data_IF_497936705584
#
_entry.id   IF_497936705584
#
_cell.length_a   1.000
_cell.length_b   1.000
_cell.length_c   1.000
_cell.angle_alpha   90.00
_cell.angle_beta   90.00
_cell.angle_gamma   90.00
#
_symmetry.space_group_name_H-M   'P 1'
#
loop_
_entity.id
_entity.type
_entity.pdbx_description
1 polymer ?
#
# COMPACT_ATOMS: atom_id res chain seq x y z
N UNK A 1 6.00 -30.84 -6.18
CA UNK A 1 6.46 -29.85 -7.50
C UNK A 1 6.13 -28.64 -7.29
N UNK A 2 7.07 -27.41 -7.07
CA UNK A 2 6.89 -26.10 -6.24
C UNK A 2 5.98 -25.51 -7.78
N UNK A 3 5.13 -25.32 -7.13
CA UNK A 3 4.46 -24.16 -8.14
C UNK A 3 4.45 -22.89 -7.95
N UNK A 4 4.89 -22.09 -6.91
CA UNK A 4 5.02 -20.42 -6.39
C UNK A 4 6.56 -20.55 -5.91
N UNK A 5 6.68 -19.23 -6.12
CA UNK A 5 7.84 -18.30 -5.78
C UNK A 5 7.89 -16.87 -5.22
N UNK A 6 8.18 -16.71 -4.24
CA UNK A 6 8.44 -15.50 -3.60
C UNK A 6 9.91 -14.67 -3.47
N UNK A 7 10.00 -13.29 -4.04
CA UNK A 7 11.20 -12.84 -4.36
C UNK A 7 10.78 -11.70 -2.78
N UNK A 8 11.52 -11.39 -2.10
CA UNK A 8 11.63 -10.35 -0.97
C UNK A 8 12.98 -9.66 -1.87
N UNK A 9 12.66 -7.88 -1.65
CA UNK A 9 13.83 -7.11 -2.43
C UNK A 9 15.01 -7.34 -1.69
N UNK A 10 16.31 -7.13 -1.75
CA UNK A 10 17.60 -7.89 -1.96
C UNK A 10 17.91 -9.13 -1.42
N UNK A 11 17.23 -9.97 -1.45
CA UNK A 11 16.52 -11.38 -0.81
C UNK A 11 16.88 -12.72 -2.26
N UNK A 12 17.42 -13.46 -2.42
CA UNK A 12 17.31 -15.03 -3.00
C UNK A 12 15.65 -15.41 -3.02
N UNK A 13 15.24 -15.98 -4.37
CA UNK A 13 13.80 -16.27 -4.31
C UNK A 13 13.92 -17.81 -3.28
N UNK A 14 13.23 -17.96 -2.75
CA UNK A 14 12.24 -18.62 -1.26
C UNK A 14 11.10 -19.35 -2.38
N UNK A 15 10.87 -20.56 -2.34
CA UNK A 15 9.97 -21.84 -3.23
C UNK A 15 9.20 -22.18 -2.05
N UNK A 16 7.85 -22.27 -2.59
CA UNK A 16 6.72 -22.63 -1.91
C UNK A 16 6.60 -23.99 -1.26
N UNK A 17 6.52 -24.34 -0.05
CA UNK A 17 6.82 -26.05 0.40
C UNK A 17 4.43 -26.48 0.35
N UNK A 18 4.71 -27.81 -0.12
CA UNK A 18 3.49 -28.32 -0.32
C UNK A 18 3.21 -28.36 1.53
N UNK A 19 2.28 -28.03 1.46
CA UNK A 19 1.38 -28.83 2.51
C UNK A 19 0.41 -29.27 2.92
N UNK A 20 -0.39 -29.10 1.79
CA UNK A 20 -1.36 -29.71 1.22
C UNK A 20 -1.38 -29.71 -0.25
N UNK A 21 -2.39 -31.03 -1.16
CA UNK A 21 -3.01 -30.69 -1.93
C UNK A 21 -2.91 -29.70 -2.75
N UNK A 22 -4.00 -28.41 -1.67
CA UNK A 22 -4.17 -27.14 -2.80
C UNK A 22 -3.70 -26.51 -2.11
N UNK A 23 -2.47 -26.29 -0.79
CA UNK A 23 -1.95 -25.75 -0.19
C UNK A 23 -0.68 -25.12 -0.12
N UNK A 24 -0.50 -24.09 0.05
CA UNK A 24 1.41 -24.50 0.04
C UNK A 24 1.58 -22.94 0.83
N UNK A 25 2.92 -22.99 1.38
CA UNK A 25 3.34 -22.48 2.75
C UNK A 25 4.80 -21.55 2.48
N UNK A 26 5.15 -20.32 2.30
CA UNK A 26 6.28 -19.67 1.90
C UNK A 26 7.18 -19.13 3.91
N UNK A 27 7.82 -19.57 4.36
CA UNK A 27 8.51 -18.79 5.23
C UNK A 27 9.36 -17.67 4.65
N UNK A 28 9.15 -16.94 5.50
CA UNK A 28 10.01 -15.17 5.15
C UNK A 28 10.88 -15.16 6.38
N UNK A 29 11.91 -15.63 6.84
CA UNK A 29 12.80 -15.03 8.22
C UNK A 29 13.21 -13.85 7.96
N UNK A 30 13.38 -12.97 9.32
CA UNK A 30 14.23 -11.96 8.92
C UNK A 30 12.77 -10.94 8.48
N UNK A 31 12.01 -10.87 8.24
CA UNK A 31 10.81 -9.82 7.68
C UNK A 31 11.07 -8.76 8.37
N UNK A 32 11.78 -7.88 9.16
CA UNK A 32 11.59 -6.52 10.19
C UNK A 32 12.05 -5.04 9.02
N UNK A 33 13.38 -6.28 7.92
CA UNK A 33 14.30 -5.16 7.06
C UNK A 33 13.46 -5.77 4.97
N UNK A 34 12.18 -6.25 4.89
CA UNK A 34 11.66 -6.68 3.73
C UNK A 34 10.62 -5.22 3.51
N UNK A 35 10.61 -4.24 2.45
CA UNK A 35 9.56 -3.76 2.59
C UNK A 35 8.56 -3.84 1.36
N UNK A 36 9.05 -4.68 0.43
CA UNK A 36 8.49 -5.47 -0.73
C UNK A 36 8.61 -7.32 -1.16
N UNK A 37 7.52 -7.72 -0.97
CA UNK A 37 7.36 -8.93 -1.49
C UNK A 37 6.38 -9.40 -2.94
N UNK A 38 7.05 -9.67 -3.22
CA UNK A 38 6.53 -10.26 -4.99
C UNK A 38 6.63 -11.71 -4.81
N UNK A 39 5.17 -11.96 -5.37
CA UNK A 39 4.72 -13.91 -4.99
C UNK A 39 4.13 -13.73 -6.47
N UNK A 40 4.75 -15.36 -7.21
CA UNK A 40 4.49 -15.10 -8.76
C UNK A 40 4.73 -16.82 -9.02
N UNK A 41 3.68 -17.28 -10.15
CA UNK A 41 4.23 -18.73 -10.23
C UNK A 41 5.20 -18.83 -11.35
N UNK A 42 5.84 -20.09 -10.81
CA UNK A 42 6.65 -20.63 -11.50
C UNK A 42 6.27 -21.17 -12.94
N UNK A 43 7.48 -20.82 -13.91
CA UNK A 43 7.30 -21.55 -15.08
C UNK A 43 7.31 -23.17 -15.81
N UNK A 44 6.00 -23.52 -15.96
CA UNK A 44 6.08 -24.90 -15.93
C UNK A 44 5.72 -25.66 -14.38
N UNK A 45 4.62 -24.59 -13.88
CA UNK A 45 3.62 -25.05 -12.94
C UNK A 45 2.86 -26.22 -13.30
N UNK A 46 2.00 -26.99 -12.82
CA UNK A 46 0.76 -27.52 -13.38
C UNK A 46 -0.53 -26.34 -13.09
N UNK A 47 -0.23 -25.45 -12.27
CA UNK A 47 -1.45 -24.43 -11.98
C UNK A 47 -1.79 -23.77 -13.46
N UNK A 48 -2.16 -24.41 -14.83
CA UNK A 48 -2.42 -23.91 -15.91
C UNK A 48 -4.05 -23.66 -16.20
N UNK A 49 -5.13 -24.44 -15.25
CA UNK A 49 -6.45 -24.34 -15.11
C UNK A 49 -6.84 -22.58 -15.05
N UNK A 50 -7.50 -22.00 -16.30
CA UNK A 50 -7.90 -20.48 -15.58
C UNK A 50 -9.00 -20.62 -14.91
N UNK A 51 -10.03 -21.52 -14.20
CA UNK A 51 -11.00 -21.68 -13.62
C UNK A 51 -10.28 -21.79 -12.49
N UNK A 52 -9.53 -22.00 -11.71
CA UNK A 52 -8.39 -21.96 -10.23
C UNK A 52 -8.14 -20.72 -10.00
N UNK A 53 -7.79 -20.00 -8.96
CA UNK A 53 -6.86 -18.93 -8.53
C UNK A 53 -6.73 -19.03 -6.90
N UNK A 54 -4.97 -18.59 -7.11
CA UNK A 54 -4.88 -19.44 -6.02
C UNK A 54 -4.41 -18.14 -4.62
N UNK A 55 -5.64 -17.76 -3.74
CA UNK A 55 -5.35 -17.03 -2.72
C UNK A 55 -3.97 -16.90 -2.02
N UNK A 56 -3.74 -15.41 -1.57
CA UNK A 56 -2.35 -15.12 -1.23
C UNK A 56 -3.03 -14.63 0.73
N UNK A 57 -2.25 -15.08 1.58
CA UNK A 57 -2.65 -14.84 2.55
C UNK A 57 -1.28 -14.66 3.78
N UNK A 58 -1.54 -13.41 4.65
CA UNK A 58 -0.22 -13.13 5.03
C UNK A 58 -0.61 -13.53 6.63
N UNK A 59 0.44 -13.88 7.39
CA UNK A 59 0.34 -14.24 8.79
C UNK A 59 1.52 -13.11 8.96
N UNK A 60 1.18 -11.96 9.73
CA UNK A 60 1.81 -10.86 10.51
C UNK A 60 2.51 -11.22 11.82
N UNK A 61 3.71 -11.12 12.05
CA UNK A 61 4.47 -11.36 13.07
C UNK A 61 3.60 -11.30 15.01
N UNK A 62 3.09 -10.25 14.83
CA UNK A 62 2.25 -9.63 15.66
C UNK A 62 0.77 -10.47 15.73
N UNK A 63 0.25 -11.23 15.20
CA UNK A 63 -0.66 -11.65 14.69
C UNK A 63 -1.03 -13.34 13.88
N UNK A 64 -2.07 -14.01 15.05
CA UNK A 64 -1.93 -15.37 14.77
C UNK A 64 -3.29 -15.64 13.73
N UNK A 65 -3.34 -15.04 12.54
CA UNK A 65 -4.55 -14.63 11.61
C UNK A 65 -4.06 -14.29 10.72
N UNK A 66 -4.27 -15.33 9.37
CA UNK A 66 -3.65 -15.27 8.03
C UNK A 66 -5.04 -14.17 7.39
N UNK A 67 -4.22 -12.92 7.13
CA UNK A 67 -5.47 -11.88 6.37
C UNK A 67 -5.05 -12.00 4.77
N UNK A 68 -5.94 -12.21 4.24
CA UNK A 68 -6.22 -12.68 2.69
C UNK A 68 -5.79 -11.01 1.97
N UNK A 69 -4.61 -11.33 1.31
CA UNK A 69 -3.96 -9.95 0.60
C UNK A 69 -4.56 -9.64 -1.05
N UNK A 70 -4.10 -10.82 -1.52
CA UNK A 70 -5.23 -11.22 -2.74
C UNK A 70 -4.83 -12.43 -3.67
N UNK A 71 -5.22 -12.38 -5.12
CA UNK A 71 -4.90 -14.04 -5.24
C UNK A 71 -4.04 -13.63 -7.09
N UNK A 72 -3.26 -14.86 -7.49
CA UNK A 72 -2.57 -15.05 -8.69
C UNK A 72 -3.61 -16.21 -9.04
N UNK A 73 -3.44 -15.61 -10.77
CA UNK A 73 -4.07 -16.83 -11.48
C UNK A 73 -3.25 -16.87 -13.13
N UNK A 74 -3.45 -17.79 -13.73
CA UNK A 74 -2.63 -18.20 -15.17
C UNK A 74 -2.63 -16.46 -15.74
N UNK A 75 -4.19 -15.56 -15.76
CA UNK A 75 -4.02 -14.60 -16.44
C UNK A 75 -3.04 -13.43 -16.12
N UNK A 76 -2.75 -13.17 -14.84
CA UNK A 76 -2.34 -12.38 -13.46
C UNK A 76 -1.08 -13.38 -12.77
N UNK A 77 0.07 -13.76 -13.10
CA UNK A 77 0.82 -14.87 -12.52
C UNK A 77 1.48 -14.60 -11.16
N UNK A 78 1.89 -13.23 -11.21
CA UNK A 78 2.23 -12.43 -10.18
C UNK A 78 1.78 -11.37 -9.40
N UNK A 79 2.06 -11.17 -8.13
CA UNK A 79 1.70 -9.95 -7.10
C UNK A 79 2.30 -8.87 -6.81
N UNK A 80 2.45 -8.30 -6.15
CA UNK A 80 3.71 -7.23 -5.36
C UNK A 80 2.85 -6.94 -4.37
N UNK A 81 3.35 -6.94 -3.05
CA UNK A 81 2.70 -6.72 -1.61
C UNK A 81 3.74 -6.26 -0.81
N UNK A 82 3.53 -4.48 -0.80
CA UNK A 82 4.51 -3.67 0.53
C UNK A 82 4.13 -3.85 1.62
N UNK A 83 5.34 -4.17 2.29
CA UNK A 83 4.89 -4.57 3.97
C UNK A 83 5.62 -2.60 4.25
N UNK A 84 4.33 -2.52 5.12
CA UNK A 84 4.67 -1.36 5.72
C UNK A 84 5.58 -2.04 7.41
N UNK A 85 6.31 -1.96 6.85
CA UNK A 85 6.89 -2.03 8.44
C UNK A 85 7.17 -0.54 9.10
N UNK A 86 6.16 -0.12 10.08
CA UNK A 86 6.31 0.51 10.66
C UNK A 86 6.80 0.13 12.02
N UNK A 87 8.45 0.13 11.66
CA UNK A 87 8.83 -0.07 13.35
C UNK A 87 8.93 1.02 13.84
N UNK A 88 8.12 1.32 14.94
CA UNK A 88 8.30 2.82 16.10
C UNK A 88 10.00 2.83 15.50
N UNK A 89 10.55 3.75 15.18
CA UNK A 89 11.49 4.53 15.71
C UNK A 89 11.17 5.08 16.41
N UNK A 90 11.52 4.46 18.28
CA UNK A 90 11.23 5.35 19.39
C UNK A 90 12.35 6.33 19.16
N UNK A 91 11.99 7.11 18.87
CA UNK A 91 12.91 8.47 19.06
C UNK A 91 12.95 8.62 20.28
N UNK A 92 13.98 8.20 20.82
CA UNK A 92 14.82 8.22 22.05
C UNK A 92 16.01 9.81 21.60
N UNK A 93 14.89 10.66 22.10
CA UNK A 93 15.51 11.85 22.08
C UNK A 93 16.14 11.92 23.70
N UNK A 94 17.58 11.18 24.10
CA UNK A 94 17.88 11.41 24.84
C UNK A 94 19.82 11.28 24.69
N UNK A 95 20.58 11.89 24.42
CA UNK A 95 21.79 11.82 24.82
C UNK A 95 22.54 10.79 25.35
N UNK A 96 22.96 10.00 24.90
CA UNK A 96 24.06 8.98 25.89
C UNK A 96 25.28 8.20 24.58
N UNK A 97 26.34 8.66 24.55
CA UNK A 97 27.25 8.27 24.27
C UNK A 97 27.75 6.87 24.62
N UNK A 98 27.46 5.60 23.62
CA UNK A 98 27.20 4.01 23.90
C UNK A 98 27.55 3.71 22.61
N UNK A 99 28.66 3.18 21.93
CA UNK A 99 29.02 2.20 20.94
C UNK A 99 28.75 0.75 21.12
N UNK A 100 27.74 0.70 20.71
CA UNK A 100 27.38 -0.75 21.40
C UNK A 100 26.48 -1.12 19.61
N UNK A 101 26.50 -2.17 19.26
CA UNK A 101 26.12 -2.53 17.93
C UNK A 101 25.28 -3.54 18.52
N UNK A 102 24.30 -3.18 18.92
CA UNK A 102 22.66 -4.43 18.63
C UNK A 102 22.60 -4.71 17.73
N UNK A 103 23.34 -6.19 17.55
CA UNK A 103 22.24 -7.02 16.59
C UNK A 103 20.97 -7.22 17.21
N UNK A 104 20.35 -6.53 16.95
CA UNK A 104 18.68 -6.80 16.59
C UNK A 104 18.86 -8.09 16.03
N UNK A 105 18.52 -9.29 16.61
CA UNK A 105 17.94 -10.59 16.35
C UNK A 105 16.80 -10.74 16.20
N UNK A 106 16.32 -9.72 14.96
CA UNK A 106 15.14 -9.66 14.00
C UNK A 106 14.29 -11.19 13.93
N UNK A 107 13.92 -11.59 14.88
CA UNK A 107 12.95 -13.15 14.79
C UNK A 107 11.35 -12.88 13.99
N UNK A 108 11.63 -11.47 14.15
CA UNK A 108 10.18 -11.48 12.50
C UNK A 108 10.33 -12.10 11.58
N UNK A 109 9.10 -13.36 11.78
CA UNK A 109 8.87 -14.11 10.32
C UNK A 109 7.59 -14.14 9.98
N UNK A 110 7.72 -13.69 8.65
CA UNK A 110 6.23 -14.06 7.75
C UNK A 110 5.93 -14.86 7.28
N UNK A 111 4.87 -15.81 7.35
CA UNK A 111 4.11 -16.93 6.91
C UNK A 111 3.14 -16.72 6.05
N UNK A 112 3.58 -16.71 4.45
CA UNK A 112 2.71 -16.75 3.36
C UNK A 112 1.80 -17.74 3.12
N UNK A 113 0.60 -18.00 3.21
CA UNK A 113 -0.12 -18.85 3.03
C UNK A 113 -0.84 -18.71 1.61
N UNK A 114 -0.43 -19.99 0.76
CA UNK A 114 -1.35 -20.13 -0.72
C UNK A 114 -1.80 -21.28 -0.68
N UNK A 115 -4.04 -20.97 -0.91
CA UNK A 115 -4.30 -21.26 -1.06
C UNK A 115 -5.57 -21.76 -2.63
N UNK A 116 -5.26 -23.13 -3.07
CA UNK A 116 -5.65 -22.92 -4.28
C UNK A 116 -7.43 -23.24 -4.26
N UNK A 117 -8.24 -22.11 -4.69
CA UNK A 117 -9.78 -21.93 -5.14
C UNK A 117 -10.37 -22.01 -6.23
N UNK A 118 -11.01 -22.32 -6.52
CA UNK A 118 -12.09 -22.15 -7.75
C UNK A 118 -12.03 -20.84 -7.75
N UNK A 119 -11.98 -20.00 -9.03
CA UNK A 119 -12.15 -18.50 -9.28
C UNK A 119 -12.91 -18.11 -8.45
N UNK A 120 -14.47 -18.39 -8.56
CA UNK A 120 -15.65 -17.73 -8.67
C UNK A 120 -15.30 -18.03 -7.12
N UNK A 121 -15.26 -18.15 -6.86
CA UNK A 121 -15.07 -18.26 -4.98
C UNK A 121 -13.86 -17.93 -4.61
N UNK A 122 -12.97 -17.46 -5.44
CA UNK A 122 -11.63 -16.70 -5.00
C UNK A 122 -11.99 -15.38 -5.20
N UNK A 123 -12.60 -15.02 -5.86
CA UNK A 123 -13.04 -13.33 -6.55
C UNK A 123 -14.03 -13.18 -5.43
N UNK A 124 -14.96 -13.49 -5.14
CA UNK A 124 -15.68 -13.69 -3.89
C UNK A 124 -14.97 -13.46 -2.67
N UNK A 125 -14.32 -14.36 -2.07
CA UNK A 125 -13.11 -13.95 -1.10
C UNK A 125 -12.73 -12.62 -0.72
N UNK A 126 -11.59 -12.40 -2.05
CA UNK A 126 -11.34 -10.92 -2.06
C UNK A 126 -11.92 -9.84 -2.19
N UNK A 127 -13.09 -9.83 -2.65
CA UNK A 127 -14.12 -8.85 -2.72
C UNK A 127 -14.52 -8.87 -1.43
N UNK A 128 -14.97 -9.30 -0.72
CA UNK A 128 -15.40 -9.68 0.66
C UNK A 128 -14.34 -8.53 1.70
N UNK A 129 -13.19 -8.86 1.47
CA UNK A 129 -12.09 -8.82 2.62
C UNK A 129 -11.64 -7.00 1.95
N UNK A 130 -12.01 -7.38 0.57
CA UNK A 130 -12.04 -5.75 0.05
C UNK A 130 -12.99 -4.60 0.71
N UNK A 131 -13.90 -5.41 0.64
CA UNK A 131 -15.06 -4.22 1.40
C UNK A 131 -14.94 -4.31 3.06
N UNK A 132 -14.69 -5.46 3.47
CA UNK A 132 -13.79 -5.61 4.85
C UNK A 132 -12.53 -4.58 5.17
N UNK A 133 -11.50 -4.37 4.41
CA UNK A 133 -10.56 -3.23 4.20
C UNK A 133 -11.06 -2.21 3.59
N UNK A 134 -12.80 -2.00 3.03
CA UNK A 134 -13.07 -0.28 2.77
C UNK A 134 -13.20 0.23 3.85
N UNK A 135 -12.91 -0.14 4.75
CA UNK A 135 -13.09 0.96 6.52
C UNK A 135 -11.64 1.44 6.77
N UNK A 136 -10.78 1.45 6.13
CA UNK A 136 -9.28 1.99 6.24
C UNK A 136 -8.61 1.20 4.78
N UNK A 137 -8.80 2.50 3.84
CA UNK A 137 -8.12 2.49 2.72
C UNK A 137 -8.36 2.33 1.23
N UNK A 138 -9.51 3.30 0.96
CA UNK A 138 -9.70 2.97 -0.67
C UNK A 138 -9.39 4.57 -1.24
N UNK A 139 -8.24 4.59 -1.88
CA UNK A 139 -7.79 5.87 -2.68
C UNK A 139 -7.89 4.99 -4.22
N UNK A 140 -8.73 5.21 -4.72
CA UNK A 140 -9.20 5.27 -6.12
C UNK A 140 -10.22 5.58 -6.32
N UNK A 141 -10.99 6.69 -6.95
CA UNK A 141 -12.46 6.75 -7.21
C UNK A 141 -13.38 7.10 -6.63
N UNK A 142 -13.79 7.36 -5.27
CA UNK A 142 -15.17 7.76 -4.44
C UNK A 142 -15.13 8.80 -4.48
N UNK A 143 -15.90 9.81 -4.96
CA UNK A 143 -16.84 10.84 -4.36
C UNK A 143 -16.77 11.06 -2.79
N UNK A 144 -15.97 12.17 -2.69
CA UNK A 144 -15.30 11.83 -0.86
C UNK A 144 -16.61 12.46 -0.49
N UNK A 145 -16.66 11.56 0.71
CA UNK A 145 -17.21 11.43 2.05
C UNK A 145 -17.44 13.17 2.63
N UNK A 146 -18.35 13.54 2.93
CA UNK A 146 -18.58 14.91 3.09
C UNK A 146 -17.45 15.59 4.16
N UNK A 147 -16.18 14.78 5.16
CA UNK A 147 -15.41 15.37 5.55
C UNK A 147 -14.32 15.28 4.69
N UNK A 148 -13.93 14.70 3.59
CA UNK A 148 -12.94 14.34 3.30
C UNK A 148 -12.94 15.85 2.07
N UNK A 149 -14.19 16.18 1.66
CA UNK A 149 -14.47 16.89 1.12
C UNK A 149 -14.59 18.42 1.53
N UNK A 150 -14.59 18.34 3.09
CA UNK A 150 -14.39 19.61 3.66
C UNK A 150 -13.02 20.02 4.22
N UNK A 151 -12.21 19.26 4.22
CA UNK A 151 -10.99 19.31 4.44
C UNK A 151 -10.07 19.58 3.25
N UNK A 152 -10.86 19.12 1.63
CA UNK A 152 -10.07 19.31 0.78
C UNK A 152 -10.24 20.69 0.15
N UNK A 153 -11.64 21.41 0.72
CA UNK A 153 -11.80 22.69 0.56
C UNK A 153 -10.95 23.40 1.25
N UNK A 154 -11.03 23.17 2.50
CA UNK A 154 -10.09 23.86 3.71
C UNK A 154 -8.57 24.12 2.85
N UNK A 155 -7.99 22.88 2.31
CA UNK A 155 -6.31 23.22 1.59
C UNK A 155 -6.98 24.02 0.30
N UNK A 156 -7.85 24.14 -0.55
CA UNK A 156 -7.97 24.54 -1.57
C UNK A 156 -8.05 26.62 -1.38
N UNK A 157 -8.83 26.50 -0.19
CA UNK A 157 -9.00 27.87 0.27
C UNK A 157 -8.01 28.29 1.03
N UNK A 158 -7.11 27.68 1.71
CA UNK A 158 -5.52 28.13 2.65
C UNK A 158 -4.47 28.40 0.96
N UNK A 159 -4.69 27.43 0.51
CA UNK A 159 -3.58 28.12 -0.71
C UNK A 159 -4.38 29.49 -1.42
N UNK A 160 -5.17 29.46 -2.09
CA UNK A 160 -6.27 30.88 -2.50
C UNK A 160 -6.02 31.81 -1.67
N UNK A 161 -5.74 31.42 -0.05
CA UNK A 161 -6.41 32.99 0.79
C UNK A 161 -4.69 32.83 0.70
N UNK A 162 -3.20 32.47 1.01
CA UNK A 162 -1.98 32.59 0.96
C UNK A 162 -1.64 33.02 -0.14
N UNK A 163 -1.51 33.01 -1.60
CA UNK A 163 -1.75 33.57 -2.81
C UNK A 163 -2.07 35.23 -2.49
N UNK A 164 -3.44 35.15 -2.71
CA UNK A 164 -4.32 36.49 -2.67
C UNK A 164 -3.97 37.88 -1.53
N UNK A 165 -3.31 36.91 -0.15
CA UNK A 165 -2.94 37.92 0.86
C UNK A 165 -1.53 38.73 0.52
N UNK A 166 -1.09 38.15 -0.89
CA UNK A 166 0.22 38.89 -1.40
C UNK A 166 -0.20 40.29 -2.44
N UNK A 167 -1.64 40.67 -2.52
CA UNK A 167 -2.20 41.18 -3.22
C UNK A 167 -3.41 42.03 -2.84
N UNK A 168 -3.14 42.35 -1.19
CA UNK A 168 -4.11 42.94 -0.45
C UNK A 168 -3.37 44.53 -0.32
N UNK A 169 -4.20 45.23 -0.83
CA UNK A 169 -3.54 47.11 -0.54
C UNK A 169 -3.77 47.06 0.72
N UNK A 170 -3.23 48.73 1.24
CA UNK A 170 -3.70 49.13 2.57
C UNK A 170 -5.37 49.58 2.88
N UNK A 171 -6.10 49.19 1.51
CA UNK A 171 -7.61 48.90 2.56
C UNK A 171 -8.27 47.52 2.32
N UNK A 172 -7.48 46.73 2.48
CA UNK A 172 -7.98 45.27 2.93
C UNK A 172 -8.44 44.67 1.54
N UNK A 173 -8.32 45.82 0.66
CA UNK A 173 -8.99 45.20 -0.78
C UNK A 173 -8.30 43.79 -1.75
N UNK A 174 -8.79 43.02 -2.82
CA UNK A 174 -7.82 42.47 -3.54
C UNK A 174 -8.19 42.38 -4.96
N UNK A 175 -7.22 43.04 -5.81
CA UNK A 175 -7.68 43.22 -7.44
C UNK A 175 -8.26 41.64 -7.71
N UNK A 176 -9.74 41.54 -8.29
CA UNK A 176 -9.98 40.40 -9.39
C UNK A 176 -9.10 40.12 -10.27
N UNK A 177 -8.44 40.81 -10.83
CA UNK A 177 -7.35 39.95 -11.46
C UNK A 177 -6.20 38.96 -10.92
N UNK A 178 -6.04 39.86 -9.77
CA UNK A 178 -5.07 38.50 -8.87
C UNK A 178 -5.77 37.14 -9.05
N UNK A 179 -7.10 36.79 -8.45
CA UNK A 179 -7.91 35.59 -8.51
C UNK A 179 -7.44 34.84 -9.32
N UNK A 180 -8.13 35.73 -10.79
CA UNK A 180 -8.31 35.17 -12.33
C UNK A 180 -6.50 34.70 -12.55
N UNK A 181 -5.38 35.20 -11.65
CA UNK A 181 -3.99 34.73 -12.15
C UNK A 181 -3.98 33.28 -12.13
N UNK A 182 -4.61 33.47 -10.61
CA UNK A 182 -4.17 32.73 -9.16
C UNK A 182 -4.92 31.15 -9.91
N UNK A 183 -6.49 31.24 -10.25
CA UNK A 183 -7.21 30.47 -11.30
C UNK A 183 -6.70 29.62 -12.28
N UNK A 184 -6.07 30.29 -13.15
CA UNK A 184 -5.72 29.74 -14.31
C UNK A 184 -4.22 29.02 -13.63
N UNK A 185 -3.39 29.47 -13.06
CA UNK A 185 -1.98 28.85 -12.54
C UNK A 185 -2.76 27.48 -11.91
N UNK A 186 -3.76 27.47 -11.18
CA UNK A 186 -4.14 26.35 -10.35
C UNK A 186 -4.68 25.26 -11.43
N UNK A 187 -5.51 25.67 -12.30
CA UNK A 187 -5.88 25.12 -13.47
C UNK A 187 -5.14 24.12 -13.73
N UNK A 188 -4.13 24.71 -14.64
CA UNK A 188 -2.83 24.61 -14.91
C UNK A 188 -1.79 23.52 -14.59
N UNK A 189 -1.68 23.82 -13.16
CA UNK A 189 -1.35 22.58 -12.02
C UNK A 189 -2.09 21.39 -12.19
N UNK A 190 -3.36 21.46 -11.90
CA UNK A 190 -4.33 20.22 -11.94
C UNK A 190 -4.27 19.55 -13.15
N UNK A 191 -4.23 20.36 -14.28
CA UNK A 191 -4.14 19.53 -15.40
C UNK A 191 -3.00 18.60 -15.64
N UNK A 192 -1.41 19.13 -15.01
CA UNK A 192 -0.30 18.87 -15.32
C UNK A 192 0.22 17.63 -14.22
N UNK A 193 -0.52 17.89 -12.71
CA UNK A 193 -0.06 16.57 -11.76
C UNK A 193 -1.65 16.29 -11.22
N UNK A 194 -2.19 15.61 -11.54
CA UNK A 194 -3.37 14.70 -10.30
C UNK A 194 -2.95 14.37 -8.96
N UNK A 195 -1.77 14.24 -8.61
CA UNK A 195 -1.44 14.87 -7.21
C UNK A 195 -0.74 15.58 -6.54
N UNK A 196 -1.53 17.23 -7.50
CA UNK A 196 -1.44 18.22 -7.04
C UNK A 196 -1.94 18.64 -5.28
N UNK A 197 -3.48 17.92 -5.20
CA UNK A 197 -3.86 18.52 -4.20
C UNK A 197 -3.56 17.88 -2.84
N UNK A 198 -3.01 16.70 -3.15
CA UNK A 198 -2.34 16.11 -1.77
C UNK A 198 -1.28 16.56 -1.17
N UNK A 199 -0.76 17.09 -2.47
CA UNK A 199 0.91 18.14 -1.80
C UNK A 199 0.35 19.46 -1.66
N UNK A 200 -0.71 19.93 -1.69
CA UNK A 200 -0.68 21.61 -0.71
C UNK A 200 -0.88 20.87 0.76
N UNK A 201 0.08 21.21 1.37
CA UNK A 201 0.36 21.18 2.87
C UNK A 201 -0.45 22.41 2.60
N UNK A 202 -0.78 22.23 4.73
CA UNK A 202 -1.40 23.24 5.10
C UNK A 202 -0.30 24.36 5.56
#
# INVERSE_FOLDING_TARGET
MTMFGAVCSGRPIQLAEQVDSTKYVITIPNAANVSHITIFLLPNSTFTDVNYTALIYFQLPNSQEYKLLGGINPNKPSAIYKLNNNTKKVDTDNFDMGEDMIESNDTTVINIGISIEPTLNAEQLILQEQHKQSMVVAKAGTIPAPADTAQLANKIVGHAYNYLASFIDNSGKVPIKAFDNWWDKFKTKLANNPNFLDELQN
#
